data_IF_495475286161
#
_entry.id   IF_495475286161
#
_cell.length_a   1.000
_cell.length_b   1.000
_cell.length_c   1.000
_cell.angle_alpha   90.00
_cell.angle_beta   90.00
_cell.angle_gamma   90.00
#
_symmetry.space_group_name_H-M   'P 1'
#
loop_
_entity.id
_entity.type
_entity.pdbx_description
1 polymer ?
#
# COMPACT_ATOMS: atom_id res chain seq x y z
N UNK A 1 -1.12 9.13 26.34
CA UNK A 1 -0.65 8.07 25.51
C UNK A 1 -2.16 7.22 25.66
N UNK A 2 -2.11 6.61 24.14
CA UNK A 2 -3.62 6.08 24.03
C UNK A 2 -3.73 5.02 23.31
N UNK A 3 -3.92 3.77 23.39
CA UNK A 3 -3.65 2.35 22.90
C UNK A 3 -4.79 1.38 22.03
N UNK A 4 -4.87 0.78 21.44
CA UNK A 4 -5.52 -0.16 20.96
C UNK A 4 -4.97 -1.51 19.97
N UNK A 5 -5.47 -2.38 21.09
CA UNK A 5 -4.98 -3.74 20.34
C UNK A 5 -5.85 -4.87 20.58
N UNK A 6 -5.65 -5.79 19.13
CA UNK A 6 -7.14 -6.03 18.72
C UNK A 6 -5.88 -7.96 17.68
N UNK A 7 -6.84 -8.78 17.80
CA UNK A 7 -5.87 -9.46 16.99
C UNK A 7 -5.14 -9.37 15.50
N UNK A 8 -5.98 -8.21 14.94
CA UNK A 8 -5.63 -7.99 13.49
C UNK A 8 -4.13 -6.93 13.50
N UNK A 9 -4.14 -6.26 14.85
CA UNK A 9 -2.48 -5.31 15.17
C UNK A 9 -2.99 -4.38 16.53
N UNK A 10 -2.07 -3.47 16.61
CA UNK A 10 -2.24 -2.92 17.72
C UNK A 10 -2.01 -1.27 16.91
N UNK A 11 -2.84 -0.43 17.67
CA UNK A 11 -2.66 1.11 16.97
C UNK A 11 -2.38 2.02 18.46
N UNK A 12 -0.83 2.78 18.70
CA UNK A 12 -0.61 3.48 19.42
C UNK A 12 -0.63 5.05 19.30
N UNK A 13 -0.65 5.52 19.96
CA UNK A 13 -0.83 7.31 20.15
C UNK A 13 0.00 8.15 21.09
N UNK A 14 0.95 8.67 20.91
CA UNK A 14 1.81 9.53 22.16
C UNK A 14 1.41 10.95 22.19
N UNK A 15 0.51 11.76 20.74
CA UNK A 15 0.32 13.29 20.76
C UNK A 15 1.33 13.24 19.63
N UNK A 16 2.70 12.89 19.08
CA UNK A 16 3.08 13.08 18.26
C UNK A 16 3.42 12.25 16.85
N UNK A 17 3.11 10.94 17.03
CA UNK A 17 3.36 9.57 16.53
C UNK A 17 2.07 9.11 17.10
N UNK A 18 1.51 8.35 15.21
CA UNK A 18 0.71 7.24 15.73
C UNK A 18 1.80 5.99 15.43
N UNK A 19 1.87 4.86 15.69
CA UNK A 19 1.97 3.78 15.64
C UNK A 19 1.03 3.07 15.02
N UNK A 20 1.58 2.22 14.09
CA UNK A 20 0.07 0.78 13.41
C UNK A 20 1.17 -0.17 13.76
N UNK A 21 0.90 -1.48 13.71
CA UNK A 21 1.58 -2.76 14.11
C UNK A 21 0.91 -3.81 13.50
N UNK A 22 1.06 -4.21 12.96
CA UNK A 22 0.46 -5.33 11.94
C UNK A 22 0.28 -6.29 13.05
N UNK A 23 -0.44 -7.70 13.50
CA UNK A 23 0.22 -8.87 14.21
C UNK A 23 0.84 -9.81 13.24
N UNK A 24 1.73 -10.76 13.92
CA UNK A 24 1.93 -11.64 13.42
C UNK A 24 1.03 -12.96 12.97
N UNK A 25 -0.13 -12.86 13.24
CA UNK A 25 -1.24 -13.90 12.60
C UNK A 25 -1.00 -13.92 11.41
N UNK A 26 -1.58 -15.18 10.95
CA UNK A 26 -1.60 -15.27 8.91
C UNK A 26 -2.77 -14.85 8.79
N UNK A 27 -3.74 -14.41 9.36
CA UNK A 27 -5.14 -14.38 8.70
C UNK A 27 -4.79 -12.58 8.49
N UNK A 28 -3.52 -11.81 8.79
CA UNK A 28 -3.45 -10.44 8.86
C UNK A 28 -3.32 -10.24 7.45
N UNK A 29 -3.33 -9.66 6.65
CA UNK A 29 -2.99 -9.51 4.92
C UNK A 29 -1.79 -9.66 4.45
N UNK A 30 -1.01 -10.27 3.73
CA UNK A 30 0.53 -9.96 3.41
C UNK A 30 1.21 -8.74 2.95
N UNK A 31 0.29 -7.96 2.17
CA UNK A 31 0.83 -6.40 2.24
C UNK A 31 1.31 -5.77 3.10
N UNK A 32 0.06 -6.27 4.73
CA UNK A 32 0.23 -5.17 6.01
C UNK A 32 1.44 -5.85 6.24
N UNK A 33 1.70 -7.16 6.52
CA UNK A 33 2.93 -7.62 7.39
C UNK A 33 4.16 -7.17 6.57
N UNK A 34 4.34 -6.91 5.68
CA UNK A 34 5.71 -6.08 4.67
C UNK A 34 5.43 -4.99 4.55
N UNK A 35 4.31 -4.28 4.77
CA UNK A 35 4.92 -3.01 5.50
C UNK A 35 5.21 -2.81 6.66
N UNK A 36 5.04 -3.57 8.00
CA UNK A 36 5.33 -4.09 8.62
C UNK A 36 4.87 -2.30 9.65
N UNK A 37 5.79 -2.02 10.74
CA UNK A 37 5.08 -0.85 11.42
C UNK A 37 5.31 0.12 10.84
N UNK A 38 4.16 0.92 10.62
CA UNK A 38 3.84 2.37 10.16
C UNK A 38 4.09 3.14 10.88
N UNK A 39 4.71 4.17 11.38
CA UNK A 39 4.76 5.26 12.12
C UNK A 39 4.30 6.45 11.00
N UNK A 40 3.09 7.23 11.79
CA UNK A 40 2.38 8.04 11.42
C UNK A 40 2.68 9.30 11.78
N UNK A 41 3.02 10.48 11.08
CA UNK A 41 3.55 11.62 12.10
C UNK A 41 2.26 12.26 11.95
N UNK A 42 1.81 13.11 13.31
CA UNK A 42 0.27 14.10 13.75
C UNK A 42 0.46 14.63 12.51
N UNK A 43 1.33 15.83 11.76
CA UNK A 43 1.14 16.39 10.75
C UNK A 43 0.44 15.49 9.80
N UNK A 44 0.82 14.03 9.65
CA UNK A 44 0.39 13.91 7.93
C UNK A 44 -1.11 13.19 8.45
N UNK A 45 -1.98 13.12 9.65
CA UNK A 45 -3.14 12.73 10.12
C UNK A 45 -4.09 14.07 9.52
N UNK A 46 -5.10 13.54 8.41
CA UNK A 46 -6.42 14.25 8.03
C UNK A 46 -7.29 13.72 8.83
N UNK A 47 -7.40 12.54 9.23
CA UNK A 47 -9.00 12.36 10.30
C UNK A 47 -8.71 11.50 10.75
N UNK A 48 -9.05 10.98 12.19
CA UNK A 48 -9.31 9.53 12.57
C UNK A 48 -10.51 9.21 13.01
N UNK A 49 -11.28 8.16 12.81
CA UNK A 49 -12.65 7.98 13.45
C UNK A 49 -12.97 6.18 13.24
N UNK A 50 -13.81 6.69 14.33
CA UNK A 50 -14.40 5.25 14.57
C UNK A 50 -15.96 4.93 13.73
N UNK A 51 -15.88 3.73 13.29
CA UNK A 51 -17.13 3.67 12.28
C UNK A 51 -18.22 2.52 13.00
N UNK A 52 -18.86 2.85 13.73
CA UNK A 52 -19.78 1.45 14.66
C UNK A 52 -20.73 0.06 13.27
N UNK A 53 -20.42 -0.95 13.63
CA UNK A 53 -21.24 -2.09 12.81
C UNK A 53 -22.00 -2.96 13.56
N UNK A 54 -22.15 -4.58 12.92
CA UNK A 54 -23.13 -5.31 14.25
C UNK A 54 -22.29 -6.14 14.86
N UNK A 55 -21.01 -6.28 14.45
CA UNK A 55 -20.41 -7.41 15.28
C UNK A 55 -19.01 -6.47 15.70
N UNK A 56 -19.29 -4.57 16.09
CA UNK A 56 -17.96 -4.15 16.42
C UNK A 56 -17.91 -3.20 15.43
N UNK A 57 -16.94 -2.56 14.78
CA UNK A 57 -16.81 -1.70 14.27
C UNK A 57 -15.73 -1.86 13.46
N UNK A 58 -14.97 -0.18 12.85
CA UNK A 58 -13.81 -0.31 12.53
C UNK A 58 -12.90 1.19 12.58
N UNK A 59 -12.01 1.00 13.14
CA UNK A 59 -10.89 2.55 13.00
C UNK A 59 -10.56 2.88 12.25
N UNK A 60 -10.98 3.93 11.47
CA UNK A 60 -10.07 4.41 10.43
C UNK A 60 -9.22 5.51 10.55
N UNK A 61 -8.00 5.25 9.87
CA UNK A 61 -7.19 6.75 9.81
C UNK A 61 -7.34 7.17 8.45
N UNK A 62 -7.34 8.64 8.21
CA UNK A 62 -7.07 9.46 6.73
C UNK A 62 -5.62 10.53 6.78
N UNK A 63 -4.74 9.78 6.19
CA UNK A 63 -3.85 10.67 6.05
C UNK A 63 -4.02 12.26 4.65
N UNK A 64 -3.32 13.18 5.17
CA UNK A 64 -3.31 14.47 4.36
C UNK A 64 -2.89 13.79 2.71
N UNK A 65 -3.67 14.34 1.50
CA UNK A 65 -2.96 14.30 0.30
C UNK A 65 -1.59 14.62 0.56
N UNK A 66 -0.95 13.65 -0.06
CA UNK A 66 0.49 13.95 -0.60
C UNK A 66 1.31 13.81 0.57
N UNK A 67 0.97 13.02 1.81
CA UNK A 67 1.67 12.61 3.06
C UNK A 67 2.54 11.76 2.80
N UNK A 68 1.85 10.77 2.32
CA UNK A 68 1.87 8.90 2.05
C UNK A 68 2.27 8.36 0.55
N UNK A 69 3.78 7.75 0.61
CA UNK A 69 3.97 7.76 -1.18
C UNK A 69 2.86 6.49 -1.29
N UNK A 70 2.61 5.40 -0.58
CA UNK A 70 1.24 3.94 -0.83
C UNK A 70 -0.04 4.96 -0.95
N UNK A 71 -0.44 5.58 -0.21
CA UNK A 71 -1.65 6.40 -0.52
C UNK A 71 -1.79 6.96 -1.51
N UNK A 72 -0.96 7.94 -1.94
CA UNK A 72 -1.17 8.07 -3.51
C UNK A 72 -1.18 7.35 -4.54
N UNK A 73 -0.10 6.07 -4.39
CA UNK A 73 0.50 5.11 -5.61
C UNK A 73 -1.58 4.45 -5.68
N UNK A 74 -1.48 4.23 -4.72
CA UNK A 74 -3.31 3.13 -4.63
C UNK A 74 -4.48 4.20 -4.73
N UNK A 75 -4.41 5.31 -4.57
CA UNK A 75 -4.96 6.25 -5.03
C UNK A 75 -6.73 5.69 -4.32
N UNK A 76 -7.03 4.94 -3.21
CA UNK A 76 -7.75 4.70 -2.21
C UNK A 76 -8.45 3.45 -2.93
N UNK A 77 -7.96 2.48 -3.55
CA UNK A 77 -7.98 1.23 -4.69
C UNK A 77 -7.77 -0.06 -2.91
N UNK A 78 -7.16 0.78 -2.16
CA UNK A 78 -6.98 -0.95 -1.10
C UNK A 78 -7.94 -0.58 -0.08
N UNK A 79 -8.37 -1.88 -0.06
CA UNK A 79 -9.37 -2.00 1.09
C UNK A 79 -9.10 -2.87 2.30
N UNK A 80 -10.22 -3.09 3.36
CA UNK A 80 -9.83 -4.09 4.14
C UNK A 80 -10.00 -5.71 3.17
N UNK A 81 -9.14 -6.68 4.29
CA UNK A 81 -8.18 -6.38 4.71
C UNK A 81 -6.81 -5.83 4.85
N UNK A 82 -6.82 -5.33 3.36
CA UNK A 82 -5.07 -5.02 2.99
C UNK A 82 -4.72 -3.49 3.70
N UNK A 83 -5.75 -2.48 3.50
CA UNK A 83 -5.57 -1.16 4.08
C UNK A 83 -4.68 -1.24 5.54
N UNK A 84 -3.44 -0.37 5.79
CA UNK A 84 -2.95 -0.25 6.59
C UNK A 84 -3.41 0.41 7.49
N UNK A 85 -4.39 1.34 7.07
CA UNK A 85 -4.89 2.72 8.15
C UNK A 85 -6.28 2.13 8.45
N UNK A 86 -7.02 0.60 8.42
CA UNK A 86 -8.12 0.50 8.89
C UNK A 86 -7.51 -0.98 10.05
N UNK A 87 -8.30 -0.49 11.38
CA UNK A 87 -8.48 -1.76 12.12
C UNK A 87 -9.77 -2.26 12.45
N UNK A 88 -9.94 -3.35 12.26
CA UNK A 88 -11.10 -4.25 12.36
C UNK A 88 -11.48 -4.36 13.98
N UNK A 89 -12.11 -3.79 14.79
CA UNK A 89 -12.69 -3.68 15.96
C UNK A 89 -13.46 -4.55 16.12
N UNK A 90 -13.35 -5.54 17.13
CA UNK A 90 -14.23 -6.60 18.06
C UNK A 90 -15.38 -5.63 19.16
N UNK A 91 -16.90 -6.27 19.20
CA UNK A 91 -17.41 -5.05 20.14
C UNK A 91 -16.74 -4.61 21.47
N UNK A 92 -16.36 -5.95 21.88
CA UNK A 92 -15.67 -5.32 23.43
C UNK A 92 -14.55 -4.16 23.20
N UNK A 93 -13.60 -3.99 21.91
CA UNK A 93 -13.30 -2.68 21.77
C UNK A 93 -13.57 -1.46 21.63
N UNK A 94 -14.88 -1.34 21.23
CA UNK A 94 -15.77 -0.53 20.81
C UNK A 94 -15.13 0.88 21.68
N UNK A 95 -15.36 0.71 22.76
CA UNK A 95 -15.12 2.05 23.65
C UNK A 95 -13.73 2.31 23.70
N UNK A 96 -13.03 1.68 23.70
CA UNK A 96 -11.02 1.68 23.35
C UNK A 96 -10.82 2.34 21.93
N UNK A 97 -11.45 1.93 20.71
CA UNK A 97 -11.18 2.74 19.60
C UNK A 97 -11.98 3.94 19.89
N UNK A 98 -13.15 4.18 19.93
CA UNK A 98 -14.12 5.87 19.97
C UNK A 98 -12.57 6.53 21.09
N UNK A 99 -12.38 5.89 21.92
CA UNK A 99 -11.51 7.04 22.93
C UNK A 99 -10.25 6.96 22.12
N UNK A 100 -9.77 5.93 21.40
CA UNK A 100 -8.61 6.38 20.45
C UNK A 100 -8.72 7.16 19.54
N UNK A 101 -10.16 7.39 18.40
CA UNK A 101 -10.56 8.19 17.81
C UNK A 101 -10.42 9.55 18.12
N UNK A 102 -11.07 9.64 19.30
CA UNK A 102 -11.52 11.20 20.03
C UNK A 102 -9.97 11.71 20.38
N UNK A 103 -9.15 11.15 21.33
CA UNK A 103 -8.12 11.56 21.82
C UNK A 103 -6.68 12.24 20.50
N UNK A 104 -6.71 11.36 18.89
CA UNK A 104 -6.29 11.75 17.99
C UNK A 104 -6.72 12.94 17.37
N UNK A 105 -8.41 12.56 17.28
CA UNK A 105 -9.15 14.27 16.59
C UNK A 105 -8.89 15.54 17.76
N UNK A 106 -8.75 15.27 19.31
CA UNK A 106 -8.47 16.38 19.88
C UNK A 106 -6.89 17.09 19.93
N UNK A 107 -6.12 16.02 19.51
CA UNK A 107 -5.05 16.70 19.07
C UNK A 107 -4.68 17.45 18.27
N UNK A 108 -5.10 16.47 17.03
CA UNK A 108 -5.18 17.57 15.95
C UNK A 108 -6.07 18.98 15.57
N UNK A 109 -6.82 19.37 16.63
CA UNK A 109 -7.51 20.50 16.94
C UNK A 109 -6.85 21.72 17.51
N UNK A 110 -6.08 20.87 18.86
CA UNK A 110 -5.34 21.26 19.79
C UNK A 110 -3.70 22.00 18.87
N UNK A 111 -3.24 21.19 18.13
CA UNK A 111 -2.27 21.28 17.25
C UNK A 111 -2.41 22.04 16.26
N UNK A 112 -3.64 22.70 15.77
CA UNK A 112 -3.96 23.12 14.94
C UNK A 112 -3.21 22.33 13.36
N UNK A 113 -3.19 21.16 13.24
CA UNK A 113 -3.05 20.58 12.33
C UNK A 113 -3.84 21.41 10.87
N UNK A 114 -2.52 21.55 9.91
CA UNK A 114 -4.02 21.92 8.61
C UNK A 114 -4.47 20.62 8.04
N UNK A 115 -5.95 21.07 7.03
CA UNK A 115 -6.50 20.20 6.39
C UNK A 115 -6.09 20.09 4.86
N UNK A 116 -4.98 21.19 4.71
CA UNK A 116 -4.42 20.82 3.43
C UNK A 116 -3.34 19.65 2.84
N UNK A 117 -3.23 19.66 1.35
CA UNK A 117 -2.20 19.25 1.11
C UNK A 117 -1.17 18.87 1.81
N UNK A 118 -0.06 18.49 1.83
CA UNK A 118 1.58 18.39 2.16
C UNK A 118 2.52 18.49 0.88
N UNK A 119 3.44 19.33 1.21
CA UNK A 119 4.03 19.99 0.27
C UNK A 119 5.18 18.73 -0.39
N UNK A 120 5.40 17.94 0.40
CA UNK A 120 6.29 16.50 0.44
C UNK A 120 5.12 15.37 1.15
N UNK A 121 5.85 14.04 0.89
CA UNK A 121 5.64 13.32 1.57
C UNK A 121 6.38 12.81 3.09
N UNK A 122 5.48 12.78 3.91
CA UNK A 122 6.00 12.80 5.45
C UNK A 122 6.10 11.35 5.56
N UNK A 123 5.51 10.19 5.36
CA UNK A 123 6.07 9.25 5.85
C UNK A 123 7.17 8.61 4.51
N UNK A 124 7.84 7.66 4.65
CA UNK A 124 9.34 7.10 3.27
C UNK A 124 8.66 5.80 2.89
N UNK A 125 8.96 6.20 1.89
CA UNK A 125 8.78 5.24 0.95
C UNK A 125 9.74 3.79 1.51
N UNK A 126 8.91 2.53 0.79
CA UNK A 126 10.02 1.10 1.16
C UNK A 126 11.45 1.32 1.12
N UNK A 127 11.95 0.52 1.97
CA UNK A 127 13.57 0.42 1.56
C UNK A 127 14.30 -0.25 0.32
N UNK A 128 14.85 0.49 -0.18
CA UNK A 128 15.70 -0.19 -1.72
C UNK A 128 16.95 -1.30 -1.10
N UNK A 129 16.79 -2.55 -1.91
CA UNK A 129 15.87 -2.79 -2.98
C UNK A 129 14.79 -2.94 -2.64
N UNK A 130 13.95 -3.73 -3.30
CA UNK A 130 12.55 -3.86 -3.20
C UNK A 130 11.91 -4.98 -4.61
N UNK A 131 11.75 -5.73 -4.46
CA UNK A 131 11.17 -7.10 -5.21
C UNK A 131 9.88 -7.24 -5.31
N UNK A 132 8.77 -7.28 -5.98
CA UNK A 132 7.59 -7.85 -5.98
C UNK A 132 8.17 -8.82 -7.19
N UNK A 133 7.30 -10.16 -6.87
CA UNK A 133 7.16 -11.08 -7.83
C UNK A 133 5.08 -11.32 -7.96
N UNK A 134 4.99 -11.26 -9.71
CA UNK A 134 3.53 -10.89 -9.88
C UNK A 134 3.22 -11.96 -11.45
N UNK A 135 2.35 -12.89 -10.95
CA UNK A 135 2.35 -13.78 -12.32
C UNK A 135 3.31 -14.31 -12.93
N UNK A 136 3.46 -13.76 -14.36
CA UNK A 136 4.77 -13.96 -15.33
C UNK A 136 5.89 -13.09 -14.77
N UNK A 137 5.91 -12.74 -13.75
CA UNK A 137 7.50 -11.47 -13.76
C UNK A 137 7.82 -11.75 -12.44
N UNK A 138 8.78 -11.07 -11.94
CA UNK A 138 9.47 -10.63 -11.00
C UNK A 138 9.93 -9.01 -11.10
N UNK A 139 9.34 -7.77 -10.57
CA UNK A 139 9.91 -6.57 -10.70
C UNK A 139 10.81 -6.14 -9.55
N UNK A 140 11.58 -5.99 -9.53
CA UNK A 140 13.05 -5.69 -8.99
C UNK A 140 13.45 -4.24 -8.95
N UNK A 141 13.62 -3.35 -8.16
CA UNK A 141 14.14 -1.49 -8.29
C UNK A 141 15.04 -1.20 -7.44
N UNK A 142 15.95 -0.95 -7.25
CA UNK A 142 17.15 -0.85 -6.34
C UNK A 142 17.58 0.95 -6.51
N UNK A 143 16.59 1.92 -6.82
CA UNK A 143 17.10 3.11 -6.72
C UNK A 143 17.61 3.56 -7.99
N UNK A 144 18.13 2.83 -8.93
CA UNK A 144 18.88 2.90 -10.47
C UNK A 144 18.19 2.94 -11.61
N UNK A 145 17.76 1.47 -11.25
CA UNK A 145 16.73 0.64 -12.48
C UNK A 145 15.62 -0.17 -12.07
N UNK A 146 14.80 -0.12 -12.68
CA UNK A 146 13.70 -1.34 -12.84
C UNK A 146 14.27 -2.69 -13.43
N UNK A 147 14.59 -3.73 -13.10
CA UNK A 147 14.73 -5.10 -13.28
C UNK A 147 13.56 -5.68 -13.43
N UNK A 148 13.47 -6.64 -14.83
CA UNK A 148 12.20 -7.45 -14.84
C UNK A 148 12.98 -9.10 -15.17
N UNK A 149 12.60 -9.97 -14.63
CA UNK A 149 12.81 -11.35 -14.76
C UNK A 149 11.65 -12.27 -14.86
N UNK A 150 11.61 -13.34 -16.08
CA UNK A 150 10.21 -13.92 -16.14
C UNK A 150 10.31 -14.91 -15.43
N UNK A 151 9.24 -15.90 -15.26
CA UNK A 151 8.46 -16.54 -14.15
C UNK A 151 8.87 -17.81 -15.50
N UNK A 152 8.26 -18.82 -15.14
CA UNK A 152 7.56 -20.27 -15.75
C UNK A 152 6.25 -20.11 -16.34
N UNK A 153 5.74 -18.96 -15.65
CA UNK A 153 4.37 -17.86 -16.35
C UNK A 153 4.43 -17.58 -17.55
N UNK A 154 5.98 -16.98 -17.72
CA UNK A 154 5.64 -15.65 -18.78
C UNK A 154 5.56 -16.45 -20.42
N UNK A 155 4.79 -15.81 -21.36
CA UNK A 155 4.61 -15.69 -22.54
C UNK A 155 6.05 -16.22 -23.27
N UNK A 156 6.09 -17.02 -24.77
CA UNK A 156 7.03 -17.13 -25.49
C UNK A 156 7.62 -16.03 -26.16
N UNK A 157 6.54 -15.32 -25.88
CA UNK A 157 7.17 -13.18 -26.46
C UNK A 157 8.22 -12.71 -25.02
N UNK A 158 8.08 -12.61 -24.11
CA UNK A 158 8.72 -12.20 -23.20
C UNK A 158 10.44 -13.73 -22.67
N UNK A 159 9.56 -14.32 -22.77
CA UNK A 159 11.14 -15.22 -22.74
C UNK A 159 12.07 -15.52 -23.68
N UNK A 160 11.67 -14.48 -24.80
CA UNK A 160 12.86 -14.95 -25.86
C UNK A 160 13.20 -13.05 -25.44
N UNK A 161 12.85 -12.50 -25.27
CA UNK A 161 12.81 -10.89 -25.09
C UNK A 161 14.20 -11.30 -23.65
N UNK A 162 14.30 -12.13 -23.44
CA UNK A 162 14.96 -12.09 -21.80
C UNK A 162 14.45 -11.33 -20.79
N UNK A 163 15.12 -11.00 -19.83
CA UNK A 163 14.98 -10.11 -18.67
C UNK A 163 15.20 -8.23 -19.25
N UNK A 164 14.51 -7.79 -19.07
CA UNK A 164 14.10 -6.65 -18.86
C UNK A 164 15.27 -5.60 -18.06
N UNK A 165 16.26 -4.15 -18.27
CA UNK A 165 16.84 -3.41 -17.19
C UNK A 165 16.39 -2.06 -17.70
N UNK A 166 15.72 -1.55 -17.10
CA UNK A 166 15.23 0.13 -17.29
C UNK A 166 15.91 0.83 -16.56
N UNK A 167 16.46 1.70 -17.19
CA UNK A 167 17.08 3.12 -16.33
C UNK A 167 15.89 4.15 -15.79
N UNK A 168 16.50 4.14 -14.59
CA UNK A 168 15.41 4.98 -14.03
C UNK A 168 14.89 6.69 -14.99
N UNK A 169 16.09 7.04 -15.22
CA UNK A 169 16.62 8.21 -16.29
C UNK A 169 15.72 7.87 -17.26
N UNK A 170 15.34 7.10 -18.07
CA UNK A 170 14.30 6.62 -19.00
C UNK A 170 13.04 5.68 -19.10
N UNK A 171 12.68 5.66 -17.99
CA UNK A 171 11.49 5.91 -17.07
C UNK A 171 10.55 7.35 -16.95
N UNK A 172 9.78 6.85 -18.11
CA UNK A 172 8.58 8.08 -17.90
C UNK A 172 7.14 8.23 -17.46
N UNK A 173 6.98 6.68 -16.98
CA UNK A 173 5.87 6.42 -15.78
C UNK A 173 5.77 4.66 -15.87
N UNK A 174 4.96 4.82 -14.44
CA UNK A 174 4.36 3.44 -14.16
C UNK A 174 3.28 3.00 -13.90
N UNK A 175 2.51 2.39 -14.93
CA UNK A 175 0.73 1.77 -15.00
C UNK A 175 0.84 0.78 -13.75
N UNK A 176 0.09 0.65 -13.05
CA UNK A 176 -0.63 0.50 -11.99
C UNK A 176 -1.97 -0.01 -12.34
N UNK A 177 -2.68 -1.25 -12.90
CA UNK A 177 -4.11 -1.98 -12.95
C UNK A 177 -3.97 -2.53 -11.53
N UNK A 178 -4.84 -2.81 -10.63
CA UNK A 178 -5.20 -4.17 -10.10
C UNK A 178 -6.45 -5.40 -10.96
N UNK A 179 -6.15 -6.04 -10.48
CA UNK A 179 -6.77 -7.35 -11.14
C UNK A 179 -8.16 -7.02 -10.90
N UNK A 180 -9.30 -7.03 -12.02
CA UNK A 180 -10.64 -6.81 -11.78
C UNK A 180 -11.37 -8.33 -12.60
N UNK A 181 -11.97 -8.77 -11.91
CA UNK A 181 -12.64 -9.92 -12.58
C UNK A 181 -11.95 -10.92 -13.71
N UNK A 182 -12.24 -11.30 -14.47
CA UNK A 182 -11.93 -12.13 -15.20
C UNK A 182 -10.27 -11.99 -16.01
N UNK A 183 -10.22 -10.22 -16.05
CA UNK A 183 -9.34 -9.22 -15.97
C UNK A 183 -8.12 -9.82 -15.67
N UNK A 184 -6.60 -9.22 -16.27
CA UNK A 184 -5.25 -9.26 -15.57
C UNK A 184 -4.98 -8.28 -14.72
N UNK A 185 -4.44 -8.06 -13.45
CA UNK A 185 -3.74 -6.76 -13.02
C UNK A 185 -1.98 -6.74 -13.78
N UNK A 186 -1.98 -5.66 -13.88
CA UNK A 186 -0.63 -5.51 -14.97
C UNK A 186 0.21 -4.36 -14.36
N UNK A 187 1.39 -4.24 -14.30
CA UNK A 187 2.51 -3.31 -13.90
C UNK A 187 3.74 -2.90 -14.86
N UNK A 188 3.20 -2.10 -15.48
CA UNK A 188 3.33 -1.59 -16.35
C UNK A 188 4.35 -0.25 -16.46
N UNK A 189 6.11 -0.61 -17.49
CA UNK A 189 6.97 0.08 -17.20
C UNK A 189 6.62 1.50 -18.83
N UNK A 190 6.35 2.57 -18.41
CA UNK A 190 6.85 3.54 -19.95
C UNK A 190 8.26 4.10 -19.98
N UNK A 191 8.67 3.50 -21.38
CA UNK A 191 10.34 4.20 -21.52
C UNK A 191 10.05 5.76 -22.39
N UNK A 192 11.06 6.43 -22.63
CA UNK A 192 10.99 7.63 -23.71
C UNK A 192 11.34 6.91 -24.59
N UNK A 193 10.21 7.38 -25.65
CA UNK A 193 10.21 7.16 -27.38
C UNK A 193 9.33 5.70 -27.69
N UNK A 194 8.66 5.09 -26.81
CA UNK A 194 8.22 4.01 -26.44
C UNK A 194 6.68 4.46 -26.88
N UNK A 195 6.19 3.75 -28.04
CA UNK A 195 4.78 3.45 -28.77
C UNK A 195 3.94 2.91 -28.20
N UNK A 196 2.88 3.10 -28.27
CA UNK A 196 1.47 2.20 -27.49
C UNK A 196 2.05 0.82 -27.36
N UNK A 197 1.77 0.79 -25.75
CA UNK A 197 2.16 -0.56 -25.75
C UNK A 197 1.77 -1.76 -25.74
N UNK A 198 1.70 -3.20 -25.66
CA UNK A 198 1.52 -4.06 -26.37
C UNK A 198 0.39 -4.77 -26.05
N UNK A 199 -0.13 -5.77 -26.12
CA UNK A 199 -0.59 -6.97 -25.16
C UNK A 199 -0.40 -7.00 -23.60
N UNK A 200 -0.72 -6.68 -22.30
CA UNK A 200 0.34 -6.81 -20.89
C UNK A 200 0.83 -8.35 -21.25
N UNK A 201 0.47 -9.23 -21.36
CA UNK A 201 1.09 -10.87 -21.45
C UNK A 201 2.07 -11.01 -22.14
N UNK A 202 2.23 -10.15 -23.19
CA UNK A 202 3.10 -10.27 -24.56
C UNK A 202 3.95 -9.31 -24.56
N UNK A 203 3.93 -7.88 -23.75
CA UNK A 203 4.81 -6.96 -23.63
C UNK A 203 5.74 -6.99 -22.39
N UNK A 204 7.21 -6.77 -23.10
CA UNK A 204 8.26 -7.01 -21.84
C UNK A 204 8.73 -6.03 -20.64
N UNK A 205 7.78 -4.91 -21.04
CA UNK A 205 7.96 -3.68 -20.29
C UNK A 205 6.87 -3.76 -19.05
N UNK A 206 6.15 -5.05 -18.96
CA UNK A 206 4.99 -5.29 -18.27
C UNK A 206 4.94 -6.25 -17.50
N UNK A 207 4.86 -6.13 -16.37
CA UNK A 207 4.44 -7.74 -15.48
C UNK A 207 3.02 -7.96 -15.58
N UNK A 208 2.18 -8.91 -15.36
CA UNK A 208 0.82 -9.21 -15.35
C UNK A 208 0.71 -10.74 -14.51
N UNK A 209 -0.41 -10.74 -13.98
CA UNK A 209 -0.73 -11.73 -12.96
C UNK A 209 -2.11 -12.13 -13.11
N UNK A 210 -3.06 -13.21 -13.42
CA UNK A 210 -4.47 -13.25 -13.05
C UNK A 210 -5.08 -14.00 -11.64
N UNK A 211 -5.94 -14.58 -11.49
CA UNK A 211 -6.45 -14.57 -9.85
C UNK A 211 -5.40 -14.92 -9.15
N UNK A 212 -4.73 -14.10 -8.15
CA UNK A 212 -4.45 -14.04 -7.02
C UNK A 212 -5.31 -14.46 -6.21
N UNK A 213 -5.31 -15.30 -5.14
CA UNK A 213 -5.76 -15.93 -3.70
C UNK A 213 -4.94 -15.70 -2.71
N UNK A 214 -4.84 -14.44 -2.34
CA UNK A 214 -4.00 -13.84 -1.26
C UNK A 214 -2.71 -14.14 -1.44
N UNK A 215 -1.63 -13.68 -2.26
CA UNK A 215 -0.10 -14.58 -1.97
C UNK A 215 0.70 -13.52 -2.38
N UNK A 216 0.69 -12.11 -2.31
CA UNK A 216 1.89 -11.57 -2.52
C UNK A 216 1.49 -9.93 -1.67
N UNK A 217 3.14 -9.51 -1.20
CA UNK A 217 3.99 -7.99 -0.65
C UNK A 217 3.22 -7.18 -1.31
N UNK A 218 1.93 -7.66 -1.63
CA UNK A 218 1.79 -6.20 -2.45
C UNK A 218 0.61 -6.04 -3.03
N UNK A 219 0.38 -4.48 -3.17
CA UNK A 219 -1.31 -4.20 -3.37
C UNK A 219 -1.79 -4.46 -4.89
N UNK A 220 -2.36 -5.77 -4.84
CA UNK A 220 -2.46 -6.25 -6.48
C UNK A 220 -3.92 -6.44 -6.29
#
# INVERSE_FOLDING_TARGET
MTEIAVPDGSWTFNGEMLRIVPSGDKSVHELRKVLGEVAVPVEAVASCGFEPGRKGGRLRLRLRYGADPLSDVVAGALSAPADPYGLAVPKERVGAAQYFADEVRDTLEINQIPNGPCDHHLLPGPAIPVSATAGDGTAIFDGERVRLEWTGFASSEKERAGAQELPLSELVGVEWKPQSGLGYGTLRFRTKGEGAGGHPQKDPHCVSWGIQRFGGATAL
#
